data_IF_113142242051
#
_entry.id   IF_113142242051
#
_cell.length_a   1.000
_cell.length_b   1.000
_cell.length_c   1.000
_cell.angle_alpha   90.00
_cell.angle_beta   90.00
_cell.angle_gamma   90.00
#
_symmetry.space_group_name_H-M   'P 1'
#
loop_
_entity.id
_entity.type
_entity.pdbx_description
1 polymer ?
#
# COMPACT_ATOMS: atom_id res chain seq x y z
N UNK A 1 -9.03 -1.85 2.26
CA UNK A 1 -7.89 -2.08 2.54
C UNK A 1 -6.95 -2.13 3.78
N UNK A 2 -6.57 -2.56 4.34
CA UNK A 2 -6.15 -2.53 5.68
C UNK A 2 -4.47 -2.20 5.44
N UNK A 3 -3.54 -1.56 6.49
CA UNK A 3 -1.99 -1.81 5.93
C UNK A 3 -1.56 -2.75 6.95
N UNK A 4 -0.51 -3.54 5.25
CA UNK A 4 -0.05 -5.07 5.49
C UNK A 4 0.95 -5.11 7.20
N UNK A 5 0.22 -6.24 7.87
CA UNK A 5 1.06 -6.68 9.46
C UNK A 5 1.46 -7.52 9.04
N UNK A 6 2.26 -8.53 7.78
CA UNK A 6 3.04 -9.10 7.90
C UNK A 6 3.33 -9.76 6.26
N UNK A 7 4.61 -9.21 5.95
CA UNK A 7 4.79 -9.45 4.58
C UNK A 7 6.38 -10.15 4.44
N UNK A 8 6.33 -10.76 3.63
CA UNK A 8 7.45 -11.87 3.24
C UNK A 8 8.15 -12.43 4.68
N UNK A 9 7.29 -12.83 5.57
CA UNK A 9 8.12 -13.25 7.24
C UNK A 9 8.41 -11.91 8.09
N UNK A 10 8.66 -10.84 7.78
CA UNK A 10 8.71 -9.39 8.41
C UNK A 10 7.46 -9.00 8.90
N UNK A 11 7.33 -8.28 10.47
CA UNK A 11 6.45 -7.87 10.93
C UNK A 11 6.71 -6.32 10.56
N UNK A 12 5.54 -5.73 10.34
CA UNK A 12 5.50 -4.47 9.96
C UNK A 12 4.98 -3.56 10.83
N UNK A 13 5.84 -2.50 11.55
CA UNK A 13 5.50 -1.55 12.37
C UNK A 13 5.26 -0.13 11.32
N UNK A 14 4.15 0.73 11.62
CA UNK A 14 4.10 1.75 10.65
C UNK A 14 3.98 3.09 12.04
N UNK A 15 4.82 4.08 11.75
CA UNK A 15 4.11 5.48 12.83
C UNK A 15 2.79 5.51 12.70
N UNK A 16 2.06 6.11 13.24
CA UNK A 16 1.11 6.53 13.64
C UNK A 16 0.48 7.53 12.38
N UNK A 17 1.60 8.61 12.11
CA UNK A 17 1.32 9.13 11.51
C UNK A 17 1.26 9.56 9.84
N UNK A 18 2.01 7.86 9.71
CA UNK A 18 2.22 7.65 8.70
C UNK A 18 1.01 6.69 8.19
N UNK A 19 0.36 5.73 9.23
CA UNK A 19 -0.91 5.06 9.05
C UNK A 19 -2.57 5.57 8.86
N UNK A 20 -2.04 7.32 9.05
CA UNK A 20 -3.08 8.40 9.08
C UNK A 20 -3.41 8.07 7.50
N UNK A 21 -1.72 8.93 6.77
CA UNK A 21 -2.23 9.04 5.48
C UNK A 21 -2.09 7.66 4.68
N UNK A 22 -1.53 6.59 4.81
CA UNK A 22 -1.78 5.49 4.28
C UNK A 22 -3.42 5.10 4.26
N UNK A 23 -3.95 4.97 5.40
CA UNK A 23 -5.77 5.03 5.61
C UNK A 23 -6.48 5.91 4.48
N UNK A 24 -6.15 7.39 4.71
CA UNK A 24 -6.42 8.46 3.96
C UNK A 24 -7.13 8.05 2.49
N UNK A 25 -5.77 7.62 1.67
CA UNK A 25 -5.00 6.85 0.62
C UNK A 25 -5.54 6.18 0.35
N UNK A 26 -5.98 4.95 0.89
CA UNK A 26 -6.66 3.66 1.33
C UNK A 26 -8.18 4.20 0.64
N UNK A 27 -9.05 5.36 1.04
CA UNK A 27 -9.96 5.53 1.42
C UNK A 27 -10.41 6.24 0.30
N UNK A 28 -9.90 7.10 -0.44
CA UNK A 28 -9.74 7.78 -1.49
C UNK A 28 -9.74 6.94 -2.75
N UNK A 29 -8.81 5.37 -2.93
CA UNK A 29 -8.55 4.71 -3.91
C UNK A 29 -10.14 3.91 -3.78
N UNK A 30 -10.79 3.32 -2.74
CA UNK A 30 -11.88 2.54 -2.60
C UNK A 30 -13.05 3.55 -2.77
N UNK A 31 -13.45 4.91 -2.59
CA UNK A 31 -13.77 5.75 -3.46
C UNK A 31 -14.08 6.29 -4.74
N UNK A 32 -12.59 5.86 -5.54
CA UNK A 32 -12.32 5.91 -6.81
C UNK A 32 -13.06 4.60 -7.47
N UNK A 33 -12.53 3.25 -6.74
CA UNK A 33 -13.22 2.37 -7.03
C UNK A 33 -14.95 2.08 -7.43
N UNK A 34 -15.17 2.37 -6.33
CA UNK A 34 -17.06 2.96 -6.53
C UNK A 34 -17.20 3.77 -7.51
N UNK A 35 -16.70 4.56 -7.58
CA UNK A 35 -17.01 5.87 -8.73
C UNK A 35 -16.78 5.31 -10.00
N UNK A 36 -15.70 4.71 -10.52
CA UNK A 36 -15.48 3.97 -12.03
C UNK A 36 -14.50 3.30 -11.66
N UNK A 37 -15.10 1.97 -11.65
CA UNK A 37 -14.67 0.46 -11.06
C UNK A 37 -13.50 -0.02 -12.30
N UNK A 38 -13.98 0.55 -13.88
CA UNK A 38 -13.57 -0.16 -14.88
C UNK A 38 -11.70 0.60 -14.82
N UNK A 39 -11.64 2.37 -14.73
CA UNK A 39 -10.98 3.24 -15.06
C UNK A 39 -9.68 3.55 -13.60
N UNK A 40 -10.54 3.21 -12.03
CA UNK A 40 -9.86 3.86 -11.06
C UNK A 40 -8.39 3.30 -11.27
N UNK A 41 -8.13 2.23 -11.46
CA UNK A 41 -6.39 1.72 -11.66
C UNK A 41 -5.59 2.75 -12.23
N UNK A 42 -6.12 3.28 -13.18
CA UNK A 42 -5.03 4.48 -13.96
C UNK A 42 -5.15 5.54 -12.97
N UNK A 43 -5.86 5.83 -12.11
CA UNK A 43 -5.92 7.18 -11.41
C UNK A 43 -4.35 7.16 -10.37
N UNK A 44 -3.57 8.78 -10.36
CA UNK A 44 -2.98 9.01 -9.17
C UNK A 44 -2.49 8.49 -7.87
N UNK A 45 -3.58 8.46 -6.98
CA UNK A 45 -4.15 7.76 -5.93
C UNK A 45 -3.75 6.20 -6.02
N UNK A 46 -4.30 5.26 -6.91
CA UNK A 46 -4.79 3.94 -7.05
C UNK A 46 -2.80 3.39 -7.31
N UNK A 47 -1.90 4.10 -8.44
CA UNK A 47 -0.81 4.07 -8.66
C UNK A 47 0.00 4.18 -7.18
N UNK A 48 -0.56 5.31 -6.83
CA UNK A 48 0.57 5.38 -5.25
C UNK A 48 0.37 4.59 -4.33
N UNK A 49 -0.66 4.11 -4.47
CA UNK A 49 -1.22 2.71 -3.45
C UNK A 49 -0.14 1.92 -3.45
N UNK A 50 -0.57 1.06 -4.83
CA UNK A 50 0.19 0.25 -5.63
C UNK A 50 1.71 0.54 -5.58
N UNK A 51 2.40 1.35 -5.53
CA UNK A 51 3.79 1.83 -5.45
C UNK A 51 4.39 1.51 -4.49
N UNK A 52 3.65 1.68 -2.84
CA UNK A 52 3.41 1.44 -1.53
C UNK A 52 3.65 0.21 -1.17
N UNK A 53 3.01 -0.21 -1.62
CA UNK A 53 2.88 -1.55 -1.21
C UNK A 53 4.19 -2.33 -1.95
N UNK A 54 3.94 -1.93 -3.63
CA UNK A 54 5.50 -2.63 -3.95
C UNK A 54 6.87 -2.13 -3.24
N UNK A 55 6.89 -1.15 -2.92
CA UNK A 55 8.31 -0.41 -1.75
C UNK A 55 8.45 -2.00 -0.67
N UNK A 56 6.97 -1.54 0.22
CA UNK A 56 7.20 -2.80 1.14
C UNK A 56 7.59 -3.92 0.95
N UNK A 57 7.25 -4.63 -0.05
CA UNK A 57 7.12 -6.28 -0.59
C UNK A 57 8.84 -6.41 -1.04
N UNK A 58 8.85 -5.13 -2.18
CA UNK A 58 10.33 -5.68 -3.01
C UNK A 58 11.47 -4.97 -2.41
N UNK A 59 11.05 -4.18 -1.37
CA UNK A 59 12.45 -3.30 -0.87
C UNK A 59 12.75 -3.08 0.44
N UNK A 60 11.64 -3.14 1.24
CA UNK A 60 11.50 -2.75 2.76
C UNK A 60 11.26 -4.54 3.89
N UNK A 61 10.88 -5.81 2.93
CA UNK A 61 10.82 -6.89 3.44
C UNK A 61 11.44 -8.04 2.74
N UNK A 62 12.60 -7.55 1.81
CA UNK A 62 13.75 -8.26 1.56
C UNK A 62 14.12 -9.00 2.16
N UNK A 63 14.19 -10.31 2.46
CA UNK A 63 14.93 -11.32 3.32
C UNK A 63 16.64 -11.14 3.02
N UNK A 64 17.13 -10.50 3.54
CA UNK A 64 18.50 -10.14 3.46
C UNK A 64 19.96 -10.68 3.15
N UNK A 65 19.72 -12.03 3.59
CA UNK A 65 20.20 -13.11 3.14
C UNK A 65 19.87 -14.20 1.71
N UNK A 66 19.25 -13.16 0.98
CA UNK A 66 19.07 -13.52 -0.16
C UNK A 66 19.85 -13.25 -1.34
N UNK A 67 20.47 -13.95 -2.27
CA UNK A 67 21.57 -13.69 -3.31
C UNK A 67 20.97 -12.41 -4.35
#
# INVERSE_FOLDING_TARGET
MDFPQRVNGWALYAHPCFQETYDALVAEVETLKGKDPENYQRKAATKLLAVVHKVIEEHITVNPSSP
#
